data_IF_924461635735
#
_entry.id   IF_924461635735
#
_cell.length_a   1.000
_cell.length_b   1.000
_cell.length_c   1.000
_cell.angle_alpha   90.00
_cell.angle_beta   90.00
_cell.angle_gamma   90.00
#
_symmetry.space_group_name_H-M   'P 1'
#
loop_
_entity.id
_entity.type
_entity.pdbx_description
1 polymer ?
#
# COMPACT_ATOMS: atom_id res chain seq x y z
N UNK A 1 -6.37 20.52 13.02
CA UNK A 1 -5.52 19.62 12.96
C UNK A 1 -5.46 18.54 11.70
N UNK A 2 -4.28 18.69 10.61
CA UNK A 2 -4.27 18.56 9.59
C UNK A 2 -3.66 17.07 9.69
N UNK A 3 -3.88 16.15 8.47
CA UNK A 3 -2.99 14.60 9.01
C UNK A 3 -2.37 14.63 7.24
N UNK A 4 -1.40 14.12 6.82
CA UNK A 4 -1.23 13.88 5.50
C UNK A 4 -0.08 13.10 5.46
N UNK A 5 -0.64 12.00 4.37
CA UNK A 5 -0.33 10.67 4.75
C UNK A 5 0.25 10.15 3.59
N UNK A 6 1.53 8.97 3.28
CA UNK A 6 1.67 8.62 1.88
C UNK A 6 2.02 6.87 1.92
N UNK A 7 1.25 6.26 1.58
CA UNK A 7 2.10 5.19 0.91
C UNK A 7 3.04 5.67 -0.18
N UNK A 8 4.04 4.75 -0.15
CA UNK A 8 4.93 4.52 -1.60
C UNK A 8 4.91 3.49 -1.69
N UNK A 9 4.66 2.17 -2.87
CA UNK A 9 4.46 1.17 -3.00
C UNK A 9 5.79 0.36 -3.38
N UNK A 10 6.65 1.26 -4.00
CA UNK A 10 7.68 1.09 -5.36
C UNK A 10 7.60 0.42 -6.39
N UNK A 11 7.85 0.90 -7.34
CA UNK A 11 7.46 0.24 -8.59
C UNK A 11 7.96 -1.48 -8.89
N UNK A 12 9.01 -1.18 -8.36
CA UNK A 12 8.88 -3.37 -8.12
C UNK A 12 7.77 -4.36 -7.29
N UNK A 13 7.56 -3.27 -5.89
CA UNK A 13 6.28 -4.33 -5.57
C UNK A 13 4.93 -3.96 -6.62
N UNK A 14 5.01 -2.81 -6.88
CA UNK A 14 3.59 -2.80 -7.42
C UNK A 14 3.65 -3.89 -9.22
N UNK A 15 4.50 -3.61 -9.90
CA UNK A 15 5.17 -4.73 -10.95
C UNK A 15 4.56 -6.23 -10.36
N UNK A 16 5.34 -6.83 -9.31
CA UNK A 16 5.55 -8.01 -8.92
C UNK A 16 4.08 -8.19 -8.46
N UNK A 17 3.36 -7.52 -7.46
CA UNK A 17 2.05 -7.86 -6.82
C UNK A 17 0.74 -7.64 -7.40
N UNK A 18 1.05 -6.19 -7.72
CA UNK A 18 -0.67 -5.90 -8.15
C UNK A 18 -0.50 -5.66 -9.79
N UNK A 19 0.55 -6.20 -10.69
CA UNK A 19 0.38 -6.06 -12.23
C UNK A 19 0.40 -7.67 -12.69
N UNK A 20 1.32 -8.30 -12.18
CA UNK A 20 1.66 -10.08 -12.31
C UNK A 20 1.08 -10.59 -11.42
N UNK A 21 0.89 -10.40 -10.08
CA UNK A 21 0.56 -11.27 -8.91
C UNK A 21 -0.90 -11.59 -8.79
N UNK A 22 -1.34 -11.90 -7.12
CA UNK A 22 -2.70 -12.35 -7.07
C UNK A 22 -3.18 -11.15 -7.24
N UNK A 23 -3.13 -9.84 -6.97
CA UNK A 23 -3.68 -8.40 -6.21
C UNK A 23 -3.61 -7.68 -7.71
N UNK A 24 -4.09 -8.27 -8.98
CA UNK A 24 -3.69 -7.53 -9.82
C UNK A 24 -5.33 -7.18 -10.39
N UNK A 25 -5.96 -7.88 -10.15
CA UNK A 25 -7.24 -7.66 -10.82
C UNK A 25 -8.40 -7.54 -9.46
N UNK A 26 -9.31 -6.47 -9.23
CA UNK A 26 -9.88 -5.94 -8.56
C UNK A 26 -11.31 -6.66 -8.21
N UNK A 27 -11.88 -7.26 -9.05
CA UNK A 27 -12.86 -8.35 -8.79
C UNK A 27 -12.62 -9.45 -8.50
N UNK A 28 -11.47 -10.32 -8.81
CA UNK A 28 -10.68 -11.04 -8.18
C UNK A 28 -10.64 -11.27 -7.23
N UNK A 29 -9.47 -9.93 -6.49
CA UNK A 29 -9.24 -10.11 -5.12
C UNK A 29 -10.11 -8.89 -4.78
N UNK A 30 -9.61 -7.66 -4.30
CA UNK A 30 -9.92 -6.78 -4.06
C UNK A 30 -9.62 -5.31 -4.76
N UNK A 31 -10.12 -3.94 -4.56
CA UNK A 31 -9.22 -2.49 -5.09
C UNK A 31 -7.97 -2.32 -4.75
N UNK A 32 -7.26 -1.82 -5.61
CA UNK A 32 -5.86 -1.66 -4.65
C UNK A 32 -5.99 -0.99 -2.80
N UNK A 33 -6.76 0.32 -2.63
CA UNK A 33 -7.06 0.99 -1.61
C UNK A 33 -7.64 0.20 -0.70
N UNK A 34 -8.22 -0.67 -1.14
CA UNK A 34 -8.58 -1.93 0.37
C UNK A 34 -7.43 -3.21 0.80
N UNK A 35 -6.70 -3.99 -0.34
CA UNK A 35 -5.77 -4.78 -0.08
C UNK A 35 -4.51 -4.15 0.14
N UNK A 36 -3.93 -2.92 -0.46
CA UNK A 36 -2.69 -2.23 0.29
C UNK A 36 -2.65 -1.27 1.19
N UNK A 37 -4.29 -0.29 0.96
CA UNK A 37 -3.88 0.65 2.11
C UNK A 37 -5.24 0.51 3.10
N UNK A 38 -5.51 -0.74 3.75
CA UNK A 38 -6.46 -0.64 4.23
C UNK A 38 -5.42 -0.38 6.02
N UNK A 39 -4.32 -0.47 5.79
CA UNK A 39 -3.48 -0.16 7.13
C UNK A 39 -3.75 1.26 7.54
N UNK A 40 -3.23 2.11 6.07
CA UNK A 40 -2.99 3.46 5.95
C UNK A 40 -4.70 4.37 6.32
N UNK A 41 -5.45 3.89 6.22
CA UNK A 41 -7.01 3.96 6.69
C UNK A 41 -7.26 3.88 8.01
N UNK A 42 -6.37 2.54 8.65
CA UNK A 42 -6.56 2.25 10.27
C UNK A 42 -5.94 3.38 11.18
N UNK A 43 -4.35 3.90 10.41
CA UNK A 43 -3.19 4.63 11.23
C UNK A 43 -4.14 6.20 11.04
N UNK A 44 -4.75 6.72 10.00
CA UNK A 44 -5.32 7.94 9.89
C UNK A 44 -6.72 7.72 11.03
N UNK A 45 -7.31 6.62 10.94
CA UNK A 45 -8.56 6.87 12.02
C UNK A 45 -7.97 7.19 13.19
N UNK A 46 -7.21 6.27 13.79
CA UNK A 46 -6.01 6.14 14.93
C UNK A 46 -6.08 7.49 15.48
N UNK A 47 -4.53 8.09 14.28
CA UNK A 47 -4.30 9.70 14.70
C UNK A 47 -5.29 10.50 14.97
N UNK A 48 -6.35 10.37 13.93
CA UNK A 48 -7.19 11.03 13.86
C UNK A 48 -8.69 11.38 15.36
N UNK A 49 -8.41 10.08 15.75
CA UNK A 49 -9.59 9.66 17.10
C UNK A 49 -10.66 10.15 16.58
N UNK A 50 -11.22 9.94 15.98
CA UNK A 50 -12.58 10.44 15.54
C UNK A 50 -12.96 9.49 13.98
N UNK A 51 -14.56 9.09 13.84
CA UNK A 51 -14.55 8.53 12.54
C UNK A 51 -15.07 9.61 11.45
N UNK A 52 -14.71 8.58 10.33
CA UNK A 52 -15.02 9.28 8.96
C UNK A 52 -16.31 9.64 9.44
N UNK A 53 -16.68 11.21 8.94
CA UNK A 53 -17.92 12.02 7.96
C UNK A 53 -17.61 11.69 6.86
N UNK A 54 -17.05 12.00 5.86
CA UNK A 54 -17.05 12.39 4.31
C UNK A 54 -16.04 12.16 3.76
N UNK A 55 -15.59 11.59 2.38
CA UNK A 55 -14.12 11.38 1.82
C UNK A 55 -14.20 11.60 -0.04
N UNK A 56 -13.65 11.68 -0.53
CA UNK A 56 -13.48 11.91 -2.41
C UNK A 56 -12.24 11.11 -2.37
N UNK A 57 -12.20 10.56 -3.98
CA UNK A 57 -10.81 10.19 -4.52
C UNK A 57 -11.17 10.20 -5.45
N UNK A 58 -9.29 10.09 -5.95
CA UNK A 58 -9.56 9.84 -7.37
C UNK A 58 -8.35 9.36 -7.82
N UNK A 59 -8.30 8.33 -8.84
CA UNK A 59 -7.30 7.17 -9.16
C UNK A 59 -7.21 6.50 -10.21
N UNK A 60 -6.68 6.15 -10.80
CA UNK A 60 -6.03 5.30 -12.36
C UNK A 60 -5.57 4.46 -12.22
N UNK A 61 -5.67 3.66 -13.83
CA UNK A 61 -4.56 2.49 -14.40
C UNK A 61 -4.05 3.23 -15.32
N UNK A 62 -3.15 3.90 -14.95
CA UNK A 62 -2.51 4.63 -16.21
C UNK A 62 -1.44 4.22 -16.87
N UNK A 63 -0.17 3.55 -16.35
CA UNK A 63 1.20 3.06 -17.25
C UNK A 63 0.92 1.74 -17.27
N UNK A 64 0.42 0.76 -16.14
CA UNK A 64 0.41 -0.36 -16.88
C UNK A 64 -0.46 -1.31 -17.55
N UNK A 65 -0.86 -0.16 -18.37
CA UNK A 65 -1.43 -0.67 -19.63
C UNK A 65 -1.04 -0.92 -21.19
N UNK A 66 -2.04 -1.45 -21.89
CA UNK A 66 -1.32 -2.32 -23.42
C UNK A 66 -1.18 -0.94 -24.32
N UNK A 67 -1.66 0.15 -24.38
CA UNK A 67 -1.40 1.04 -24.90
C UNK A 67 0.36 2.42 -24.34
N UNK A 68 0.75 1.51 -23.03
CA UNK A 68 2.08 2.02 -22.69
C UNK A 68 2.83 1.02 -23.27
N UNK A 69 2.75 -0.11 -23.83
CA UNK A 69 3.89 -0.68 -24.24
C UNK A 69 4.62 -0.44 -25.23
N UNK A 70 6.15 -0.65 -24.88
CA UNK A 70 7.40 -0.88 -26.02
C UNK A 70 6.90 -1.39 -27.44
N UNK A 71 7.25 -0.81 -28.07
CA UNK A 71 6.83 -1.42 -29.67
C UNK A 71 7.33 -2.43 -29.78
N UNK A 72 6.75 -3.59 -29.79
CA UNK A 72 7.32 -4.77 -30.44
C UNK A 72 7.77 -5.98 -29.21
N UNK A 73 7.01 -5.28 -27.54
CA UNK A 73 7.88 -6.13 -26.19
C UNK A 73 6.71 -7.11 -26.68
N UNK A 74 6.51 -8.47 -26.45
CA UNK A 74 6.12 -9.77 -26.03
C UNK A 74 5.38 -10.09 -25.06
N UNK A 75 4.24 -10.86 -25.03
CA UNK A 75 3.57 -11.09 -24.03
C UNK A 75 3.96 -11.52 -22.94
N UNK A 76 5.39 -12.33 -22.66
CA UNK A 76 6.33 -12.63 -21.68
C UNK A 76 7.69 -12.19 -21.85
N UNK A 77 8.20 -11.72 -20.82
CA UNK A 77 9.36 -10.93 -20.96
C UNK A 77 10.50 -12.21 -21.51
N UNK A 78 10.68 -13.01 -21.70
CA UNK A 78 11.45 -14.21 -22.15
C UNK A 78 11.30 -14.91 -23.90
N UNK A 79 10.42 -14.07 -23.90
CA UNK A 79 10.02 -14.33 -25.73
C UNK A 79 10.70 -13.65 -26.59
N UNK A 80 11.59 -12.76 -26.14
CA UNK A 80 12.83 -12.30 -27.13
C UNK A 80 12.84 -10.65 -26.95
N UNK A 81 11.88 -10.13 -25.91
CA UNK A 81 11.64 -8.82 -25.58
C UNK A 81 12.69 -7.73 -25.95
N UNK A 82 12.52 -6.91 -26.85
CA UNK A 82 13.58 -6.12 -27.42
C UNK A 82 14.38 -5.28 -26.11
N UNK A 83 13.37 -4.99 -26.19
CA UNK A 83 13.35 -3.88 -24.29
C UNK A 83 14.48 -4.21 -23.05
N UNK A 84 15.29 -5.24 -23.33
CA UNK A 84 14.95 -6.28 -21.88
C UNK A 84 16.50 -5.69 -21.18
N UNK A 85 16.79 -4.48 -21.84
CA UNK A 85 18.41 -3.78 -21.39
C UNK A 85 18.06 -3.01 -20.45
N UNK A 86 16.59 -2.06 -21.19
CA UNK A 86 16.14 -0.66 -20.51
C UNK A 86 15.16 -0.60 -19.63
N UNK A 87 14.42 -2.37 -19.54
CA UNK A 87 13.50 -2.16 -19.32
C UNK A 87 13.62 -1.94 -17.73
N UNK A 88 13.36 -1.38 -16.83
CA UNK A 88 12.91 -1.55 -15.51
C UNK A 88 11.89 -3.14 -14.98
N UNK A 89 11.50 -3.33 -15.75
CA UNK A 89 10.26 -4.45 -15.13
C UNK A 89 10.69 -5.50 -15.73
N UNK A 90 11.90 -5.69 -16.07
CA UNK A 90 12.22 -6.83 -17.06
C UNK A 90 12.23 -8.47 -15.87
N UNK A 91 11.24 -9.09 -16.37
CA UNK A 91 10.92 -10.21 -15.28
C UNK A 91 12.51 -10.83 -14.75
N UNK A 92 12.94 -11.37 -15.88
CA UNK A 92 14.27 -12.54 -15.58
C UNK A 92 15.82 -11.60 -14.63
N UNK A 93 15.88 -10.19 -14.83
CA UNK A 93 16.67 -9.65 -14.84
C UNK A 93 16.16 -9.48 -13.04
N UNK A 94 14.92 -8.86 -12.57
CA UNK A 94 14.57 -8.83 -11.33
C UNK A 94 14.89 -10.01 -10.70
N UNK A 95 13.97 -10.91 -11.13
CA UNK A 95 14.08 -12.41 -10.18
C UNK A 95 15.29 -12.64 -9.73
N UNK A 96 16.47 -12.74 -10.98
CA UNK A 96 17.64 -13.54 -10.69
C UNK A 96 18.44 -12.72 -10.22
N UNK A 97 18.41 -11.19 -9.64
CA UNK A 97 19.21 -10.49 -9.08
C UNK A 97 18.36 -10.71 -7.64
N UNK A 98 17.51 -10.82 -7.40
CA UNK A 98 17.18 -11.59 -5.65
C UNK A 98 16.18 -12.03 -5.52
N UNK A 99 17.25 -13.82 -5.49
CA UNK A 99 17.01 -15.05 -5.40
C UNK A 99 16.98 -15.34 -4.15
N UNK A 100 17.70 -14.69 -3.38
CA UNK A 100 17.27 -14.79 -2.10
C UNK A 100 15.88 -13.84 -1.39
N UNK A 101 15.51 -12.99 -2.32
CA UNK A 101 14.35 -12.15 -1.92
C UNK A 101 12.85 -13.02 -1.92
N UNK A 102 12.26 -12.33 -0.73
CA UNK A 102 10.79 -12.90 -0.47
C UNK A 102 9.85 -13.13 -1.72
N UNK A 103 9.79 -12.28 -2.67
CA UNK A 103 9.08 -12.25 -3.88
C UNK A 103 9.92 -13.14 -4.72
N UNK A 104 10.67 -14.07 -4.53
CA UNK A 104 10.92 -15.19 -5.46
C UNK A 104 10.22 -16.22 -5.32
N UNK A 105 9.88 -16.37 -3.32
CA UNK A 105 9.01 -17.79 -3.61
C UNK A 105 7.76 -17.73 -3.84
N UNK A 106 6.86 -16.57 -4.05
CA UNK A 106 5.49 -16.26 -5.08
C UNK A 106 5.59 -16.88 -6.53
N UNK A 107 7.21 -16.47 -7.29
CA UNK A 107 7.50 -17.47 -8.68
C UNK A 107 7.72 -18.60 -8.48
N UNK A 108 8.62 -19.70 -7.54
CA UNK A 108 8.62 -20.52 -7.45
C UNK A 108 8.38 -20.89 -5.86
N UNK A 109 8.81 -22.72 -5.63
CA UNK A 109 9.41 -22.53 -4.19
C UNK A 109 10.82 -23.09 -4.30
N UNK A 110 11.65 -23.59 -5.65
CA UNK A 110 13.06 -23.50 -6.02
C UNK A 110 13.42 -22.22 -6.08
N UNK A 111 14.58 -21.65 -5.55
CA UNK A 111 14.17 -20.43 -5.89
C UNK A 111 15.94 -20.39 -6.17
N UNK A 112 16.77 -21.71 -7.31
CA UNK A 112 17.71 -21.47 -8.00
C UNK A 112 17.29 -20.98 -9.22
N UNK A 113 18.41 -20.10 -9.93
CA UNK A 113 17.94 -19.89 -11.56
C UNK A 113 17.41 -20.27 -12.58
N UNK A 114 17.59 -21.76 -12.65
CA UNK A 114 17.07 -22.70 -13.62
C UNK A 114 15.77 -22.81 -13.33
N UNK A 115 14.93 -22.87 -12.40
CA UNK A 115 13.96 -23.36 -11.60
C UNK A 115 12.79 -21.86 -11.85
N UNK A 116 13.91 -20.81 -11.52
CA UNK A 116 13.15 -19.77 -11.53
C UNK A 116 12.44 -18.96 -13.21
N UNK A 117 13.86 -19.40 -14.10
CA UNK A 117 13.61 -18.74 -15.48
C UNK A 117 12.66 -20.05 -15.98
N UNK A 118 12.45 -21.41 -15.83
CA UNK A 118 11.29 -21.96 -15.90
C UNK A 118 9.97 -21.53 -16.09
N UNK A 119 9.87 -21.27 -14.36
CA UNK A 119 8.66 -20.43 -13.37
C UNK A 119 8.23 -19.39 -14.96
N UNK A 120 9.09 -18.35 -14.96
CA UNK A 120 8.97 -16.88 -15.73
C UNK A 120 8.57 -17.04 -17.14
N UNK A 121 8.69 -18.65 -18.41
CA UNK A 121 8.42 -18.75 -18.91
C UNK A 121 7.33 -18.89 -19.33
N UNK A 122 6.48 -19.60 -18.36
CA UNK A 122 4.77 -19.76 -18.31
C UNK A 122 3.96 -19.12 -17.36
N UNK A 123 4.85 -19.18 -15.94
CA UNK A 123 4.55 -18.52 -15.43
C UNK A 123 3.51 -16.82 -15.10
N UNK A 124 2.45 -16.34 -14.40
CA UNK A 124 2.23 -14.90 -14.57
C UNK A 124 3.54 -14.06 -13.88
N UNK A 125 4.11 -14.14 -13.00
CA UNK A 125 5.37 -13.60 -13.19
C UNK A 125 6.15 -13.40 -13.91
N UNK A 126 6.03 -13.92 -15.28
CA UNK A 126 7.36 -13.87 -16.39
C UNK A 126 6.54 -13.16 -17.29
N UNK A 127 5.29 -12.54 -17.74
CA UNK A 127 4.77 -11.62 -18.30
C UNK A 127 5.06 -10.17 -18.49
N UNK A 128 5.19 -9.24 -19.53
CA UNK A 128 5.09 -7.94 -19.50
C UNK A 128 4.23 -7.20 -18.98
N UNK A 129 4.53 -6.63 -17.93
CA UNK A 129 3.81 -5.91 -17.14
C UNK A 129 2.96 -4.99 -17.94
N UNK A 130 3.17 -4.54 -19.51
CA UNK A 130 1.71 -3.76 -20.22
C UNK A 130 1.22 -5.03 -21.13
N UNK A 131 1.21 -6.31 -20.62
CA UNK A 131 0.48 -7.52 -21.32
C UNK A 131 -0.38 -8.27 -19.99
N UNK A 132 -0.74 -7.57 -18.84
CA UNK A 132 -1.29 -8.33 -17.91
C UNK A 132 -2.58 -8.10 -17.95
N UNK A 133 -3.30 -8.86 -17.41
CA UNK A 133 -5.07 -8.33 -17.12
C UNK A 133 -5.14 -7.55 -15.86
N UNK A 134 -4.50 -6.83 -15.53
CA UNK A 134 -4.69 -5.77 -13.99
C UNK A 134 -5.32 -4.93 -14.07
N UNK A 135 -6.52 -4.86 -13.16
CA UNK A 135 -7.44 -3.50 -12.82
C UNK A 135 -7.23 -2.77 -11.83
N UNK A 136 -6.53 -2.96 -11.09
CA UNK A 136 -6.08 -2.24 -9.99
C UNK A 136 -5.63 -1.08 -10.71
N UNK A 137 -5.78 -0.09 -9.64
CA UNK A 137 -4.94 1.73 -10.32
C UNK A 137 -3.45 1.13 -9.81
N UNK A 138 -2.73 2.51 -10.34
CA UNK A 138 -1.49 2.25 -9.70
C UNK A 138 -1.04 3.81 -9.09
N UNK A 139 -2.19 4.88 -9.30
CA UNK A 139 -1.84 5.50 -7.99
C UNK A 139 -3.36 5.86 -7.92
N UNK A 140 -3.68 6.65 -6.61
CA UNK A 140 -4.48 7.34 -5.84
C UNK A 140 -4.80 7.93 -5.10
N UNK A 141 -4.95 9.15 -4.96
CA UNK A 141 -5.53 10.01 -3.70
C UNK A 141 -7.07 9.86 -3.24
N UNK A 142 -6.97 10.37 -1.85
CA UNK A 142 -8.43 10.39 -0.91
C UNK A 142 -7.66 11.27 -0.05
N UNK A 143 -8.97 12.98 -0.38
CA UNK A 143 -9.44 13.75 0.99
C UNK A 143 -10.44 13.54 1.87
N UNK A 144 -9.88 13.19 3.09
CA UNK A 144 -10.95 12.81 4.55
C UNK A 144 -11.53 13.70 5.11
N UNK A 145 -12.51 13.73 5.27
CA UNK A 145 -12.87 14.50 6.93
C UNK A 145 -13.53 13.91 7.65
N UNK A 146 -13.07 14.26 9.03
CA UNK A 146 -13.24 13.08 10.28
C UNK A 146 -14.27 14.12 10.83
N UNK A 147 -15.09 13.77 11.96
CA UNK A 147 -16.82 13.97 12.52
C UNK A 147 -16.34 15.45 13.57
N UNK A 148 -14.57 15.35 14.25
CA UNK A 148 -13.99 16.13 15.11
C UNK A 148 -13.14 17.44 13.89
N UNK A 149 -13.54 17.42 12.84
CA UNK A 149 -13.02 18.69 11.97
C UNK A 149 -11.60 18.46 11.52
N UNK A 150 -11.31 17.21 11.97
CA UNK A 150 -9.64 16.69 11.18
C UNK A 150 -9.78 16.77 9.89
N UNK A 151 -8.98 16.67 8.98
CA UNK A 151 -8.58 16.56 7.45
C UNK A 151 -8.15 15.76 7.22
N UNK A 152 -7.92 14.81 6.74
CA UNK A 152 -6.12 14.07 6.28
C UNK A 152 -6.66 14.02 4.66
N UNK A 153 -5.32 14.16 3.95
CA UNK A 153 -5.07 13.92 2.75
C UNK A 153 -4.06 12.29 2.59
N UNK A 154 -4.67 11.92 1.86
CA UNK A 154 -3.91 10.46 1.48
C UNK A 154 -3.74 10.36 -0.15
N UNK A 155 -2.17 9.86 -0.02
CA UNK A 155 -1.78 9.43 -1.55
C UNK A 155 -1.08 7.61 -1.51
N UNK A 156 -1.47 7.62 -2.39
CA UNK A 156 -0.81 6.01 -2.63
C UNK A 156 -0.18 6.37 -4.38
N UNK A 157 0.80 5.51 -4.24
CA UNK A 157 1.83 5.73 -5.40
C UNK A 157 2.82 4.41 -5.64
N UNK A 158 2.18 4.05 -6.86
CA UNK A 158 3.52 3.00 -7.55
C UNK A 158 4.65 3.66 -8.33
N UNK A 159 4.61 4.80 -8.25
CA UNK A 159 5.80 5.58 -8.81
C UNK A 159 7.39 5.96 -7.92
N UNK A 160 7.41 5.17 -6.95
CA UNK A 160 8.81 5.14 -6.11
C UNK A 160 9.63 4.47 -6.78
N UNK A 161 10.72 4.45 -5.53
CA UNK A 161 11.96 3.87 -5.57
C UNK A 161 11.62 2.72 -4.37
N UNK A 162 11.21 3.22 -3.20
CA UNK A 162 11.10 2.63 -2.28
C UNK A 162 9.78 2.28 -1.79
N UNK A 163 9.08 1.03 -0.92
CA UNK A 163 8.47 1.27 0.04
C UNK A 163 8.31 1.50 1.20
N UNK A 164 7.77 2.97 1.27
CA UNK A 164 7.78 3.67 2.38
C UNK A 164 6.38 4.17 3.20
N UNK A 165 6.51 4.70 4.29
CA UNK A 165 5.20 5.62 4.54
C UNK A 165 5.83 6.59 5.32
N UNK A 166 5.35 7.91 4.65
CA UNK A 166 5.21 8.82 5.33
C UNK A 166 4.15 9.95 5.57
N UNK A 167 4.32 10.15 6.93
CA UNK A 167 3.26 10.65 7.59
C UNK A 167 3.47 12.43 8.20
N UNK A 168 2.56 13.49 7.81
CA UNK A 168 3.02 14.94 8.53
C UNK A 168 1.67 15.06 9.31
N UNK A 169 1.75 15.46 10.55
CA UNK A 169 0.62 15.96 11.44
C UNK A 169 0.90 17.04 11.70
N UNK A 170 -0.32 17.86 11.54
CA UNK A 170 -0.04 19.68 11.40
C UNK A 170 -1.34 19.96 12.48
N UNK A 171 -0.84 20.34 13.54
CA UNK A 171 -0.77 20.78 14.57
C UNK A 171 -1.23 22.46 15.53
N UNK A 172 -1.96 22.50 15.88
CA UNK A 172 -2.43 24.04 16.43
C UNK A 172 -0.89 24.39 17.66
N UNK A 173 -0.09 24.10 18.47
CA UNK A 173 0.78 23.61 19.05
C UNK A 173 2.13 23.02 18.64
N UNK A 174 2.24 22.30 16.98
CA UNK A 174 3.59 21.96 16.33
C UNK A 174 2.72 21.18 15.27
N UNK A 175 4.11 20.49 14.62
CA UNK A 175 4.06 19.09 14.03
C UNK A 175 5.28 18.13 14.07
N UNK A 176 4.13 16.77 13.72
CA UNK A 176 5.30 15.70 13.89
C UNK A 176 5.14 15.28 12.07
N UNK A 177 6.90 15.07 12.12
CA UNK A 177 6.59 14.35 10.63
C UNK A 177 7.32 12.77 11.20
N UNK A 178 7.03 12.01 10.56
CA UNK A 178 7.33 10.32 10.34
C UNK A 178 7.46 10.29 9.44
N UNK A 179 8.73 8.99 9.05
CA UNK A 179 9.31 8.27 7.99
C UNK A 179 9.43 6.94 8.81
N UNK A 180 8.70 6.35 8.19
CA UNK A 180 8.91 5.04 8.39
C UNK A 180 10.30 3.99 8.48
N UNK A 181 10.05 4.15 6.96
CA UNK A 181 11.70 3.31 6.15
C UNK A 181 12.86 3.91 7.31
N UNK A 182 12.71 4.73 7.49
CA UNK A 182 13.68 5.62 8.28
C UNK A 182 14.17 5.49 9.64
N UNK A 183 12.93 5.26 9.60
CA UNK A 183 12.81 5.03 11.31
C UNK A 183 12.85 6.03 12.49
N UNK A 184 12.37 7.31 11.84
CA UNK A 184 12.17 8.39 12.55
C UNK A 184 11.37 9.15 12.84
N UNK A 185 11.25 10.25 13.72
CA UNK A 185 9.95 10.79 14.37
C UNK A 185 10.45 12.64 14.35
N UNK A 186 10.24 13.12 13.49
CA UNK A 186 10.68 14.75 14.22
C UNK A 186 9.44 14.90 14.73
N UNK A 187 9.67 15.81 15.71
CA UNK A 187 8.70 16.74 16.46
C UNK A 187 9.12 18.36 16.92
N UNK A 188 8.18 19.03 15.91
CA UNK A 188 8.37 20.50 16.16
C UNK A 188 7.78 21.09 17.46
N UNK A 189 7.86 22.17 18.41
CA UNK A 189 6.66 22.47 19.35
C UNK A 189 7.26 24.20 18.37
N UNK A 190 5.91 24.80 18.55
CA UNK A 190 5.41 26.25 17.87
C UNK A 190 6.19 27.16 19.18
N UNK A 191 5.95 27.03 20.24
CA UNK A 191 6.42 27.90 21.44
C UNK A 191 7.78 27.97 21.88
N UNK A 192 8.14 27.11 21.70
CA UNK A 192 9.52 26.80 22.17
C UNK A 192 10.83 26.67 20.84
N UNK A 193 9.99 26.45 19.94
CA UNK A 193 10.60 26.54 18.44
C UNK A 193 11.69 24.97 18.51
N UNK A 194 11.79 24.09 19.49
CA UNK A 194 12.81 23.03 19.74
C UNK A 194 11.88 22.06 18.80
N UNK A 195 13.21 21.33 18.20
CA UNK A 195 12.70 20.23 17.51
C UNK A 195 13.11 18.80 18.37
N UNK A 196 12.86 18.07 18.66
CA UNK A 196 12.96 16.42 19.35
C UNK A 196 13.02 15.56 17.76
N UNK A 197 13.99 15.06 17.88
CA UNK A 197 14.17 13.74 16.61
C UNK A 197 14.40 12.38 17.57
N UNK A 198 13.39 11.60 16.97
CA UNK A 198 13.29 9.95 17.67
C UNK A 198 14.06 9.30 16.83
N UNK A 199 14.65 8.59 17.09
CA UNK A 199 15.27 7.53 16.06
C UNK A 199 14.23 5.99 16.90
N UNK A 200 14.02 5.45 15.65
CA UNK A 200 13.37 4.11 16.20
C UNK A 200 14.07 2.92 15.91
N UNK A 201 14.29 2.34 16.75
CA UNK A 201 15.29 1.27 16.18
C UNK A 201 14.03 -0.65 16.22
N UNK A 202 14.08 -0.42 15.24
CA UNK A 202 12.86 -1.54 14.70
C UNK A 202 14.23 -3.34 14.36
N UNK A 203 13.77 -3.99 14.88
CA UNK A 203 14.12 -5.41 14.00
C UNK A 203 14.13 -5.23 12.95
N UNK A 204 14.96 -6.03 12.26
CA UNK A 204 14.89 -6.43 10.48
C UNK A 204 14.39 -7.58 10.58
N UNK A 205 12.88 -7.92 10.94
CA UNK A 205 12.33 -9.16 10.73
C UNK A 205 10.51 -8.57 10.65
N UNK A 206 9.75 -9.18 9.99
CA UNK A 206 8.53 -9.48 9.63
C UNK A 206 7.87 -7.92 9.81
N UNK A 207 7.74 -7.22 9.13
CA UNK A 207 6.96 -5.85 9.55
C UNK A 207 7.95 -4.72 10.08
N UNK A 208 9.22 -4.72 10.17
CA UNK A 208 9.92 -4.31 11.29
C UNK A 208 9.94 -4.88 12.85
N UNK A 209 9.55 -6.29 12.80
CA UNK A 209 9.31 -6.52 14.59
C UNK A 209 7.77 -6.33 14.84
N UNK A 210 6.71 -5.87 14.24
CA UNK A 210 5.42 -5.55 14.48
C UNK A 210 4.89 -6.94 14.33
N UNK A 211 5.00 -7.98 13.36
CA UNK A 211 4.58 -9.40 13.48
C UNK A 211 4.67 -10.14 15.30
N UNK A 212 5.64 -10.23 15.29
CA UNK A 212 5.70 -10.63 16.97
C UNK A 212 5.03 -9.59 17.97
N UNK A 213 5.23 -8.26 17.55
CA UNK A 213 4.47 -7.50 18.79
C UNK A 213 3.27 -7.81 18.83
N UNK A 214 2.27 -8.10 17.84
CA UNK A 214 1.04 -8.05 17.72
C UNK A 214 0.87 -9.35 18.35
N UNK A 215 1.67 -10.39 18.19
CA UNK A 215 0.80 -12.01 18.59
C UNK A 215 1.60 -12.07 19.97
N UNK A 216 2.70 -11.28 20.79
CA UNK A 216 2.40 -11.25 21.61
C UNK A 216 1.39 -10.46 22.83
N UNK A 217 1.05 -9.71 22.25
CA UNK A 217 0.05 -8.98 22.58
C UNK A 217 -1.81 -9.67 22.54
N UNK A 218 -1.68 -10.29 21.28
CA UNK A 218 -2.53 -11.01 20.96
C UNK A 218 -2.92 -12.45 22.12
N UNK A 219 -1.79 -13.07 22.41
CA UNK A 219 -1.72 -14.17 23.56
C UNK A 219 -1.87 -13.50 24.81
N UNK A 220 -0.87 -12.49 25.41
CA UNK A 220 -1.18 -12.09 26.26
C UNK A 220 -2.99 -11.06 26.67
N UNK A 221 -3.53 -10.60 25.51
CA UNK A 221 -5.18 -10.35 25.54
C UNK A 221 -5.73 -11.64 25.98
N UNK A 222 -5.88 -12.68 25.39
CA UNK A 222 -6.71 -14.21 25.28
C UNK A 222 -6.14 -14.46 26.69
N UNK A 223 -5.04 -14.54 27.29
CA UNK A 223 -4.51 -14.93 28.74
C UNK A 223 -5.21 -14.69 29.69
N UNK A 224 -5.41 -12.83 29.74
CA UNK A 224 -5.99 -11.74 30.68
C UNK A 224 -7.16 -11.73 30.43
N UNK A 225 -8.30 -12.27 29.37
CA UNK A 225 -9.57 -11.80 28.79
C UNK A 225 -9.80 -10.48 28.60
N UNK A 226 -8.90 -9.90 28.40
CA UNK A 226 -9.10 -8.43 27.90
C UNK A 226 -9.63 -8.24 26.37
N UNK A 227 -10.16 -7.40 25.84
CA UNK A 227 -10.71 -7.20 25.01
C UNK A 227 -9.10 -6.28 23.98
N UNK A 228 -8.86 -6.32 22.87
CA UNK A 228 -8.02 -6.04 22.02
C UNK A 228 -7.89 -3.93 22.12
N UNK A 229 -6.95 -3.89 21.29
CA UNK A 229 -7.22 -2.69 20.69
C UNK A 229 -7.55 -1.95 19.67
N UNK A 230 -7.31 -3.59 19.15
CA UNK A 230 -8.03 -3.46 17.56
C UNK A 230 -8.90 -4.70 17.11
N UNK A 231 -10.14 -4.22 17.56
CA UNK A 231 -11.06 -5.45 17.62
C UNK A 231 -11.50 -5.27 16.42
N UNK A 232 -12.98 -6.25 15.93
CA UNK A 232 -13.27 -6.16 14.79
C UNK A 232 -14.24 -5.44 14.63
N UNK A 233 -14.82 -4.35 15.43
CA UNK A 233 -15.22 -2.99 15.23
C UNK A 233 -14.57 -1.63 14.61
N UNK A 234 -13.70 -1.69 15.52
CA UNK A 234 -12.70 -0.92 15.21
C UNK A 234 -12.30 -0.70 13.29
N UNK A 235 -11.71 -2.26 13.04
CA UNK A 235 -10.91 -2.49 11.71
C UNK A 235 -12.28 -2.21 10.54
N UNK A 236 -13.80 -2.58 10.57
CA UNK A 236 -14.44 -2.51 9.98
C UNK A 236 -14.51 -0.99 9.72
N UNK A 237 -14.57 -0.07 10.46
CA UNK A 237 -14.53 1.53 9.87
C UNK A 237 -13.60 2.07 8.86
N UNK A 238 -11.94 0.80 9.10
CA UNK A 238 -11.37 2.12 8.23
C UNK A 238 -10.91 0.93 6.53
N UNK A 239 -12.04 -0.39 6.46
CA UNK A 239 -12.43 -0.78 5.32
C UNK A 239 -13.49 -0.35 4.79
N UNK A 240 -14.86 0.42 5.11
CA UNK A 240 -15.45 1.20 5.24
C UNK A 240 -14.82 2.57 4.18
N UNK A 241 -13.88 2.69 4.67
CA UNK A 241 -13.43 4.05 4.62
C UNK A 241 -12.74 3.55 3.18
N UNK A 242 -12.22 2.31 3.30
CA UNK A 242 -11.31 2.21 1.67
C UNK A 242 -12.35 1.67 0.93
N UNK A 243 -13.75 0.87 0.94
CA UNK A 243 -14.14 0.76 -0.08
C UNK A 243 -15.39 2.26 -0.57
N UNK A 244 -15.43 3.07 0.22
CA UNK A 244 -15.92 4.52 -0.02
C UNK A 244 -15.25 5.56 -1.19
N UNK A 245 -13.66 5.37 -0.77
CA UNK A 245 -12.89 5.93 -1.23
C UNK A 245 -12.76 5.16 -2.47
N UNK A 246 -13.36 3.65 -2.53
CA UNK A 246 -13.21 3.05 -4.14
C UNK A 246 -14.31 3.53 -4.80
N UNK A 247 -15.96 3.84 -4.62
CA UNK A 247 -17.05 4.40 -4.51
C UNK A 247 -16.91 5.41 -4.93
N UNK A 248 -16.32 6.31 -4.24
CA UNK A 248 -15.89 7.82 -4.44
C UNK A 248 -15.47 8.00 -5.70
N UNK A 249 -14.17 7.26 -6.15
CA UNK A 249 -13.11 7.53 -7.45
C UNK A 249 -14.06 6.95 -8.93
N UNK A 250 -15.28 5.67 -8.56
CA UNK A 250 -16.13 5.73 -9.42
C UNK A 250 -16.77 6.33 -10.00
N UNK A 251 -17.50 6.90 -8.76
CA UNK A 251 -18.34 8.41 -9.32
C UNK A 251 -18.05 9.23 -9.21
N UNK A 252 -17.12 9.69 -8.74
CA UNK A 252 -16.22 11.14 -8.76
C UNK A 252 -17.49 11.76 -7.97
N UNK A 253 -17.90 11.32 -6.90
CA UNK A 253 -18.59 12.23 -6.16
C UNK A 253 -17.95 11.84 -4.79
N UNK A 254 -18.59 12.75 -3.74
CA UNK A 254 -18.11 12.77 -1.82
C UNK A 254 -19.49 11.76 -1.44
N UNK A 255 -18.38 11.01 -1.25
CA UNK A 255 -19.46 9.74 -0.53
C UNK A 255 -18.87 10.07 1.03
N UNK A 256 -20.38 10.04 1.68
CA UNK A 256 -20.93 10.13 3.34
C UNK A 256 -21.00 8.63 3.75
N UNK A 257 -19.95 8.79 4.77
CA UNK A 257 -19.06 7.24 5.32
C UNK A 257 -20.68 6.10 5.84
N UNK A 258 -21.15 7.34 6.91
CA UNK A 258 -22.74 7.01 7.31
C UNK A 258 -23.89 6.23 6.65
N UNK A 259 -23.99 7.54 5.31
CA UNK A 259 -25.08 6.99 4.35
C UNK A 259 -24.72 5.75 3.70
N UNK A 260 -23.33 5.55 3.31
CA UNK A 260 -22.61 4.13 2.73
C UNK A 260 -22.49 2.96 3.34
N UNK A 261 -22.48 3.17 4.88
CA UNK A 261 -22.50 2.46 5.08
C UNK A 261 -23.98 1.33 5.77
N UNK A 262 -24.58 2.45 5.56
CA UNK A 262 -26.61 1.73 5.72
C UNK A 262 -26.30 0.81 4.17
N UNK A 263 -26.39 1.70 3.29
CA UNK A 263 -26.63 0.72 2.13
C UNK A 263 -26.34 -0.27 1.69
N UNK A 264 -24.74 -0.69 2.40
CA UNK A 264 -23.98 -2.11 2.11
C UNK A 264 -24.46 -2.99 3.24
N UNK A 265 -25.71 -2.93 4.13
CA UNK A 265 -25.60 -4.01 5.05
C UNK A 265 -26.51 -4.83 4.36
#
# INVERSE_FOLDING_TARGET
MTIQHMEEVGYWHQAHSFVRGNWRNAEESSPMILQKCCHDMDIMLWLADSKCESLSSFGELSYFTEENAPEGAPAYCLDGCPHRDECAFYAPRFYLENLDGYLVCAVTDQTDPEHVLEALKKGPYGRCVFHCDNTVVDHQSVDIKFENQVTASFLMTAFTDQCARRIRLMGTKGEIKGDMDAGTIEIRDFVSGNLETIELHTPANGHNGSDMSMMHDFVRMVGEGRKGKTDAAVSVESHLMALAAEEAKITGQVVNLRGFANENK
#
